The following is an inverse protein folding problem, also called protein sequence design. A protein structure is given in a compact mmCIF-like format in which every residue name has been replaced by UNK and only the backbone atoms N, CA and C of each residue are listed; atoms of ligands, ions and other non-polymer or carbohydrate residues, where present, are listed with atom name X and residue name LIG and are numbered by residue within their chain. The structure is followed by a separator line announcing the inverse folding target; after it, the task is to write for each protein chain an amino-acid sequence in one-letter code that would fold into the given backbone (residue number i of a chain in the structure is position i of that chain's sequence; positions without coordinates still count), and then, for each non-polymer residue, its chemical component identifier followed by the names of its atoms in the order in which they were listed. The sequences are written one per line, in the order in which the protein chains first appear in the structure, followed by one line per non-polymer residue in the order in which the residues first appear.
data_IF_353735742259
#
_entry.id   IF_353735742259
#
_cell.length_a   1.000
_cell.length_b   1.000
_cell.length_c   1.000
_cell.angle_alpha   90.00
_cell.angle_beta   90.00
_cell.angle_gamma   90.00
#
_symmetry.space_group_name_H-M   'P 1'
#
loop_
_entity.id
_entity.type
_entity.pdbx_description
1 polymer ?
#
# COMPACT_ATOMS: atom_id res chain seq x y z
N UNK A 1 10.06 -14.72 18.61
CA UNK A 1 9.57 -13.59 18.68
C UNK A 1 8.00 -13.91 18.10
N UNK A 2 6.94 -12.83 18.40
CA UNK A 2 5.93 -12.95 18.51
C UNK A 2 5.46 -12.15 16.70
N UNK A 3 4.47 -13.44 15.55
CA UNK A 3 4.45 -12.94 14.49
C UNK A 3 3.90 -11.72 14.50
N UNK A 4 3.78 -10.46 13.62
CA UNK A 4 3.31 -9.48 13.44
C UNK A 4 2.58 -9.50 12.16
N UNK A 5 2.99 -10.02 11.48
CA UNK A 5 2.42 -10.71 10.41
C UNK A 5 2.01 -11.96 9.71
N UNK A 6 0.38 -12.12 9.55
CA UNK A 6 0.04 -13.43 9.01
C UNK A 6 -0.33 -13.53 7.68
N UNK A 7 0.50 -14.88 7.11
CA UNK A 7 0.20 -14.44 5.73
C UNK A 7 -0.63 -16.00 5.71
N UNK A 8 -1.63 -15.81 4.74
CA UNK A 8 -2.79 -17.13 4.45
C UNK A 8 -2.80 -16.98 2.91
N UNK A 9 -2.56 -18.46 2.66
CA UNK A 9 -2.58 -18.29 1.16
C UNK A 9 -3.33 -20.03 0.81
N UNK A 10 -5.04 -19.05 0.04
CA UNK A 10 -6.01 -19.87 -0.59
C UNK A 10 -5.47 -21.62 -1.41
N UNK A 11 -4.47 -21.75 -1.42
CA UNK A 11 -4.09 -22.89 -1.97
C UNK A 11 -2.35 -23.45 -1.77
N UNK A 12 -1.61 -24.30 -1.48
CA UNK A 12 -0.20 -24.61 -1.56
C UNK A 12 0.17 -24.15 -2.63
N UNK A 13 -0.20 -24.47 -3.71
CA UNK A 13 0.41 -23.69 -4.79
C UNK A 13 0.96 -22.71 -4.98
N UNK A 14 0.22 -21.34 -4.25
CA UNK A 14 -0.01 -20.05 -3.92
C UNK A 14 1.90 -19.72 -3.41
N UNK A 15 2.25 -21.02 -2.87
CA UNK A 15 3.76 -20.46 -2.27
C UNK A 15 4.61 -20.22 -2.41
N UNK A 16 4.76 -20.06 -4.28
CA UNK A 16 6.02 -19.43 -4.97
C UNK A 16 5.66 -17.93 -4.75
N UNK A 17 4.74 -17.47 -4.47
CA UNK A 17 4.64 -16.22 -4.42
C UNK A 17 4.79 -15.72 -3.26
N UNK A 18 4.12 -16.28 -2.17
CA UNK A 18 4.37 -16.47 -0.88
C UNK A 18 6.12 -16.38 -0.46
N UNK A 19 6.86 -16.78 -1.29
CA UNK A 19 8.20 -17.34 -1.13
C UNK A 19 9.16 -15.52 -1.27
N UNK A 20 8.26 -14.97 -2.41
CA UNK A 20 8.72 -13.46 -2.23
C UNK A 20 8.45 -12.57 -1.20
N UNK A 21 7.26 -12.78 -0.41
CA UNK A 21 6.95 -12.03 0.74
C UNK A 21 7.70 -12.23 1.93
N UNK A 22 7.95 -13.44 1.81
CA UNK A 22 9.33 -14.34 2.89
C UNK A 22 10.29 -13.75 2.93
N UNK A 23 10.97 -13.77 1.69
CA UNK A 23 12.72 -12.95 1.31
C UNK A 23 11.85 -11.50 2.04
N UNK A 24 11.57 -10.62 2.07
CA UNK A 24 11.53 -9.52 2.19
C UNK A 24 11.05 -9.22 4.21
N UNK A 25 10.37 -9.86 4.21
CA UNK A 25 9.68 -9.93 5.35
C UNK A 25 11.43 -10.42 6.51
N UNK A 26 11.93 -11.53 5.97
CA UNK A 26 13.26 -12.02 6.73
C UNK A 26 14.06 -10.98 6.43
N UNK A 27 14.45 -10.37 5.16
CA UNK A 27 15.34 -8.95 5.00
C UNK A 27 14.81 -7.88 6.06
N UNK A 28 13.96 -7.73 6.24
CA UNK A 28 13.48 -7.02 7.21
C UNK A 28 13.03 -7.27 8.59
N UNK A 29 13.71 -8.30 8.98
CA UNK A 29 13.81 -8.68 10.49
C UNK A 29 12.51 -8.66 11.47
N UNK A 30 11.32 -9.05 10.32
CA UNK A 30 9.67 -9.09 10.81
C UNK A 30 9.46 -10.87 10.98
N UNK A 31 8.87 -11.13 12.12
CA UNK A 31 8.08 -12.29 12.39
C UNK A 31 7.03 -12.18 11.86
N UNK A 32 6.86 -13.29 10.96
CA UNK A 32 5.68 -13.97 10.73
C UNK A 32 5.38 -15.32 10.41
N UNK A 33 3.53 -15.44 10.57
CA UNK A 33 3.41 -17.07 10.59
C UNK A 33 2.88 -16.68 9.19
N UNK A 34 2.60 -18.20 8.74
CA UNK A 34 1.48 -19.03 7.15
C UNK A 34 1.37 -20.12 7.78
N UNK A 35 0.09 -19.67 6.72
CA UNK A 35 -1.15 -21.09 7.00
C UNK A 35 -1.55 -21.09 5.72
N UNK A 36 -2.48 -21.72 5.23
CA UNK A 36 -3.03 -22.54 4.26
C UNK A 36 -4.64 -23.16 4.85
N UNK A 37 -5.29 -21.61 4.07
CA UNK A 37 -6.95 -21.94 3.93
C UNK A 37 -7.49 -21.33 2.46
N UNK A 38 -8.06 -22.18 2.48
CA UNK A 38 -9.40 -22.28 0.93
C UNK A 38 -10.49 -21.25 1.70
N UNK A 39 -11.18 -20.23 1.50
CA UNK A 39 -12.10 -18.73 1.38
C UNK A 39 -13.64 -19.84 1.16
N UNK A 40 -12.94 -20.80 0.33
CA UNK A 40 -14.64 -21.47 -0.28
C UNK A 40 -14.51 -22.82 0.24
N UNK A 41 -13.72 -23.69 0.55
CA UNK A 41 -13.92 -25.02 1.12
C UNK A 41 -13.63 -24.93 2.79
N UNK A 42 -12.45 -24.46 3.57
CA UNK A 42 -12.29 -23.97 4.83
C UNK A 42 -12.98 -22.50 5.15
N UNK A 43 -13.58 -21.92 5.21
CA UNK A 43 -13.97 -20.75 5.51
C UNK A 43 -14.09 -20.56 7.21
N UNK A 44 -14.78 -21.46 7.48
CA UNK A 44 -14.52 -21.09 9.24
C UNK A 44 -13.03 -21.42 9.40
N UNK A 45 -12.54 -22.56 8.84
CA UNK A 45 -10.45 -22.07 9.18
C UNK A 45 -9.96 -20.58 9.03
N UNK A 46 -10.53 -20.15 7.90
CA UNK A 46 -9.97 -18.69 7.49
C UNK A 46 -10.82 -17.87 9.11
N UNK A 47 -11.86 -17.98 9.61
CA UNK A 47 -12.15 -17.20 10.36
C UNK A 47 -11.53 -17.33 11.42
N UNK A 48 -11.42 -18.63 12.25
CA UNK A 48 -10.73 -19.19 13.50
C UNK A 48 -9.00 -18.87 13.25
N UNK A 49 -8.57 -18.65 12.45
CA UNK A 49 -7.11 -18.44 11.82
C UNK A 49 -6.54 -16.73 12.34
N UNK A 50 -7.84 -15.98 11.60
CA UNK A 50 -7.59 -14.67 11.47
C UNK A 50 -8.07 -14.00 12.95
N UNK A 51 -8.87 -14.33 13.82
CA UNK A 51 -9.26 -14.03 14.74
C UNK A 51 -8.58 -14.21 16.09
N UNK A 52 -7.65 -16.04 15.69
CA UNK A 52 -6.87 -16.15 17.09
C UNK A 52 -5.51 -15.41 16.77
N UNK A 53 -5.28 -15.00 15.26
CA UNK A 53 -4.12 -14.25 15.02
C UNK A 53 -3.94 -13.10 15.48
N UNK A 54 -5.30 -12.18 15.33
CA UNK A 54 -5.57 -10.90 16.10
C UNK A 54 -5.62 -10.39 17.50
N UNK A 55 -5.59 -11.85 18.43
CA UNK A 55 -5.91 -12.11 19.40
C UNK A 55 -4.19 -11.94 19.76
N UNK A 56 -3.48 -12.64 19.04
CA UNK A 56 -2.01 -13.14 19.18
C UNK A 56 -1.07 -12.29 18.91
N UNK A 57 -1.62 -10.77 18.43
CA UNK A 57 -0.95 -9.77 18.32
C UNK A 57 -0.62 -9.74 16.78
N UNK A 58 -1.16 -10.13 16.15
CA UNK A 58 -0.70 -9.97 14.44
C UNK A 58 -1.34 -8.20 14.13
N UNK A 59 -0.84 -7.51 13.43
CA UNK A 59 -0.56 -6.08 12.93
C UNK A 59 -1.19 -6.25 11.69
N UNK A 60 -0.72 -6.92 11.09
CA UNK A 60 -0.95 -6.75 9.24
C UNK A 60 -1.09 -8.10 9.13
N UNK A 61 -2.28 -8.55 7.76
CA UNK A 61 -2.56 -9.68 7.14
C UNK A 61 -2.57 -9.81 5.73
N UNK A 62 -1.69 -10.72 5.29
CA UNK A 62 -1.81 -10.74 3.72
C UNK A 62 -2.21 -12.54 3.28
N UNK A 63 -3.46 -12.07 2.56
CA UNK A 63 -3.91 -12.66 1.41
C UNK A 63 -3.53 -12.97 0.11
N UNK A 64 -3.03 -14.36 0.15
CA UNK A 64 -2.43 -14.17 -1.14
C UNK A 64 -3.56 -15.21 -1.90
N UNK A 65 -4.11 -15.10 -3.00
CA UNK A 65 -5.06 -16.17 -3.72
C UNK A 65 -5.02 -15.38 -5.16
N UNK A 66 -5.05 -16.87 -5.92
CA UNK A 66 -5.82 -16.61 -7.45
C UNK A 66 -7.38 -16.92 -7.61
N UNK A 67 -8.04 -16.82 -9.26
CA UNK A 67 -9.01 -16.56 -9.48
C UNK A 67 -10.13 -15.96 -8.84
N UNK A 68 -11.13 -16.53 -8.70
CA UNK A 68 -12.13 -15.42 -7.05
C UNK A 68 -11.41 -15.47 -6.11
N UNK A 69 -10.47 -14.32 -5.72
CA UNK A 69 -9.14 -14.68 -4.83
C UNK A 69 -10.62 -13.99 -3.70
N UNK A 70 -11.67 -14.86 -2.78
CA UNK A 70 -12.52 -13.90 -1.86
C UNK A 70 -11.42 -13.93 -0.79
N UNK A 71 -10.11 -14.39 -0.42
CA UNK A 71 -9.62 -15.04 0.91
C UNK A 71 -9.06 -13.26 1.62
N UNK A 72 -8.45 -12.32 0.73
CA UNK A 72 -7.91 -11.02 1.13
C UNK A 72 -9.75 -10.43 2.13
N UNK A 73 -10.69 -10.83 0.68
CA UNK A 73 -11.83 -10.36 1.62
C UNK A 73 -12.74 -10.68 2.35
N UNK A 74 -12.42 -12.14 2.74
CA UNK A 74 -13.05 -12.89 3.46
C UNK A 74 -11.78 -12.69 5.10
N UNK A 75 -10.83 -12.37 4.96
CA UNK A 75 -10.15 -12.08 5.94
C UNK A 75 -10.67 -10.36 6.81
N UNK A 76 -10.64 -9.57 6.03
CA UNK A 76 -10.78 -8.25 6.06
C UNK A 76 -12.48 -7.94 6.82
N UNK A 77 -13.19 -8.86 6.32
CA UNK A 77 -14.17 -9.15 6.95
C UNK A 77 -14.45 -9.53 8.50
N UNK A 78 -13.26 -10.40 9.23
CA UNK A 78 -13.14 -10.86 10.26
C UNK A 78 -12.12 -10.15 11.30
N UNK A 79 -11.38 -9.11 10.77
CA UNK A 79 -10.48 -8.51 11.40
C UNK A 79 -10.47 -6.43 11.25
N UNK A 80 -10.24 -5.97 12.17
CA UNK A 80 -10.05 -4.26 12.35
C UNK A 80 -8.53 -4.48 11.96
N UNK A 81 -7.66 -4.98 11.29
CA UNK A 81 -6.69 -4.76 11.07
C UNK A 81 -6.41 -4.78 9.90
N UNK A 82 -5.14 -4.15 9.14
CA UNK A 82 -5.10 -3.89 7.73
C UNK A 82 -4.95 -5.36 7.02
N UNK A 83 -5.62 -4.88 6.04
CA UNK A 83 -5.54 -6.55 5.29
C UNK A 83 -4.97 -6.02 3.72
N UNK A 84 -3.64 -6.41 3.57
CA UNK A 84 -3.09 -6.77 2.46
C UNK A 84 -3.64 -7.59 1.38
N UNK A 85 -3.92 -7.75 -0.40
CA UNK A 85 -4.32 -8.69 -0.79
C UNK A 85 -3.44 -8.67 -2.32
N UNK A 86 -2.64 -9.98 -2.54
CA UNK A 86 -1.90 -10.28 -3.35
C UNK A 86 -2.51 -11.56 -4.25
N UNK A 87 -3.24 -10.73 -5.89
CA UNK A 87 -3.81 -11.59 -6.30
C UNK A 87 -2.76 -12.42 -7.30
N UNK A 88 -3.05 -13.89 -7.30
CA UNK A 88 -2.15 -14.54 -8.35
C UNK A 88 -2.34 -14.76 -9.54
N UNK A 89 -1.20 -14.92 -10.49
CA UNK A 89 -1.73 -15.16 -11.97
C UNK A 89 -2.60 -16.87 -12.14
N UNK A 90 -3.63 -16.92 -12.49
CA UNK A 90 -4.14 -18.31 -12.46
C UNK A 90 -5.22 -18.39 -13.58
N UNK A 91 -5.38 -17.66 -14.20
CA UNK A 91 -6.31 -17.52 -15.08
C UNK A 91 -6.91 -15.48 -15.56
N UNK A 92 -6.71 -15.29 -16.86
CA UNK A 92 -7.28 -13.76 -17.65
C UNK A 92 -5.73 -13.34 -17.17
N UNK A 93 -4.35 -13.73 -16.92
CA UNK A 93 -3.95 -12.79 -16.31
C UNK A 93 -3.61 -12.21 -14.83
N UNK A 94 -4.60 -13.11 -13.87
CA UNK A 94 -4.76 -12.70 -12.55
C UNK A 94 -5.65 -11.29 -12.90
N UNK A 95 -6.37 -11.02 -13.60
CA UNK A 95 -7.16 -9.90 -13.57
C UNK A 95 -8.48 -10.17 -12.88
N UNK A 96 -9.03 -11.67 -12.49
CA UNK A 96 -9.95 -11.87 -12.08
C UNK A 96 -9.46 -11.97 -10.45
N UNK A 97 -8.71 -12.19 -9.93
CA UNK A 97 -8.33 -11.73 -8.61
C UNK A 97 -8.21 -10.43 -8.37
N UNK A 98 -7.56 -9.95 -8.92
CA UNK A 98 -7.13 -8.25 -8.55
C UNK A 98 -8.65 -7.77 -8.14
N UNK A 99 -9.37 -7.69 -9.55
CA UNK A 99 -10.94 -7.42 -8.93
C UNK A 99 -11.71 -7.79 -8.06
N UNK A 100 -11.25 -9.55 -7.73
CA UNK A 100 -12.16 -9.57 -6.55
C UNK A 100 -11.11 -9.29 -5.30
N UNK A 101 -9.67 -9.20 -5.47
CA UNK A 101 -9.51 -8.40 -3.85
C UNK A 101 -9.78 -6.78 -3.81
N UNK A 102 -9.71 -6.27 -4.65
CA UNK A 102 -9.68 -4.50 -4.84
C UNK A 102 -11.18 -3.93 -4.48
N UNK A 103 -11.92 -4.58 -5.61
CA UNK A 103 -13.61 -4.24 -5.14
C UNK A 103 -14.35 -4.31 -4.14
N UNK A 104 -14.02 -4.04 -2.93
CA UNK A 104 -14.50 -4.24 -1.92
C UNK A 104 -15.33 -3.57 -1.34
N UNK A 105 -16.76 -3.55 -0.71
CA UNK A 105 -17.97 -3.20 -0.34
C UNK A 105 -17.25 -2.37 0.80
N UNK A 106 -18.17 -1.78 1.23
CA UNK A 106 -17.91 -0.93 2.56
C UNK A 106 -18.40 -1.35 4.02
N UNK A 107 -17.81 -1.46 4.76
CA UNK A 107 -16.42 -0.78 5.43
C UNK A 107 -15.20 -1.92 5.44
N UNK A 108 -15.05 -2.69 3.95
CA UNK A 108 -14.19 -4.00 4.57
C UNK A 108 -13.22 -4.24 3.93
N UNK A 109 -11.83 -2.76 3.81
CA UNK A 109 -11.07 -2.63 2.33
C UNK A 109 -10.08 -3.80 2.97
N UNK A 110 -9.57 -3.43 1.37
CA UNK A 110 -8.11 -4.30 1.49
C UNK A 110 -7.22 -3.35 0.21
N UNK A 111 -5.86 -3.99 0.99
CA UNK A 111 -5.40 -2.72 0.14
C UNK A 111 -4.13 -3.76 -0.67
N UNK A 112 -5.05 -3.67 -2.01
CA UNK A 112 -4.05 -4.69 -2.94
C UNK A 112 -3.16 -4.29 -4.17
N UNK A 113 -2.24 -5.13 -3.95
CA UNK A 113 -1.23 -4.61 -4.69
C UNK A 113 -0.83 -5.44 -6.09
N UNK A 114 0.23 -5.37 -6.85
CA UNK A 114 -0.11 -6.10 -7.80
C UNK A 114 -0.01 -7.44 -8.12
N UNK A 115 -0.27 -8.31 -9.22
CA UNK A 115 -0.69 -9.44 -9.80
C UNK A 115 1.14 -10.34 -9.47
N UNK A 116 1.21 -11.79 -8.67
CA UNK A 116 2.20 -12.02 -8.17
C UNK A 116 3.24 -11.32 -7.31
N UNK A 117 2.63 -9.89 -7.09
CA UNK A 117 3.50 -8.79 -6.32
C UNK A 117 3.66 -9.59 -4.83
N UNK A 118 3.83 -10.50 -4.00
CA UNK A 118 3.86 -10.83 -2.64
C UNK A 118 5.30 -9.80 -2.05
N UNK A 119 6.04 -9.26 -2.75
CA UNK A 119 7.26 -8.81 -2.69
C UNK A 119 6.83 -7.74 -1.94
N UNK A 120 5.64 -6.93 -2.76
CA UNK A 120 5.46 -5.82 -2.99
C UNK A 120 4.29 -5.56 -1.40
N UNK A 121 3.51 -6.73 -1.87
CA UNK A 121 2.76 -7.09 0.11
C UNK A 121 3.71 -7.37 0.65
N UNK A 122 4.52 -7.36 1.11
CA UNK A 122 5.46 -7.49 2.57
C UNK A 122 5.77 -6.56 3.00
N UNK A 123 6.49 -5.60 1.85
CA UNK A 123 7.20 -4.19 1.61
C UNK A 123 5.73 -3.00 2.69
N UNK A 124 5.12 -3.07 1.53
CA UNK A 124 3.29 -2.56 1.98
C UNK A 124 3.29 -2.94 3.68
N UNK A 125 3.35 -4.34 4.07
CA UNK A 125 2.72 -4.64 5.54
C UNK A 125 4.18 -4.25 6.28
N UNK A 126 5.17 -3.71 6.10
CA UNK A 126 6.62 -3.69 6.80
C UNK A 126 6.21 -1.58 6.91
N UNK A 127 5.77 -1.23 5.62
CA UNK A 127 5.44 0.15 5.86
C UNK A 127 4.45 0.18 7.11
N UNK A 128 3.68 -0.43 7.28
CA UNK A 128 1.99 0.19 8.05
C UNK A 128 2.69 -0.21 9.19
N UNK A 129 3.44 -1.43 9.51
CA UNK A 129 4.42 -1.39 10.90
C UNK A 129 5.18 -0.14 11.39
N UNK A 130 5.87 -0.01 10.12
CA UNK A 130 6.82 1.11 10.09
C UNK A 130 6.47 2.69 10.97
N UNK A 131 4.81 2.87 10.59
CA UNK A 131 4.22 4.14 11.35
C UNK A 131 4.49 3.73 12.61
N UNK A 132 4.85 2.55 13.02
CA UNK A 132 4.91 2.92 15.11
C UNK A 132 6.48 2.44 15.64
N UNK A 133 7.11 1.86 14.65
CA UNK A 133 8.32 1.08 14.39
C UNK A 133 9.43 1.79 14.25
N UNK A 134 10.05 2.66 14.78
CA UNK A 134 10.69 3.26 13.51
C UNK A 134 12.21 2.34 13.40
N UNK A 135 12.61 1.36 13.47
CA UNK A 135 13.56 0.42 13.11
C UNK A 135 12.98 -0.32 11.70
N UNK A 136 12.12 -0.61 12.06
CA UNK A 136 11.22 -1.28 10.37
C UNK A 136 11.13 -0.02 9.78
N UNK A 137 10.67 0.97 9.81
CA UNK A 137 11.14 2.02 8.74
C UNK A 137 12.40 2.27 8.39
N UNK A 138 13.37 2.35 9.42
CA UNK A 138 14.75 2.61 8.65
C UNK A 138 15.25 1.36 7.51
N UNK A 139 14.61 0.20 8.06
CA UNK A 139 15.03 -1.03 7.18
C UNK A 139 14.42 -0.84 5.81
N UNK A 140 13.22 -0.90 6.19
CA UNK A 140 12.26 -0.42 4.67
C UNK A 140 12.90 0.94 3.71
N UNK A 141 13.60 1.65 4.43
CA UNK A 141 13.89 3.16 3.79
C UNK A 141 15.80 2.19 2.81
N UNK A 142 16.40 1.65 3.79
CA UNK A 142 17.52 0.73 3.61
C UNK A 142 17.02 -0.03 2.05
N UNK A 143 16.45 -1.04 2.14
CA UNK A 143 15.76 -1.78 1.20
C UNK A 143 15.05 -1.53 0.13
N UNK A 144 14.82 -0.31 0.65
CA UNK A 144 14.10 0.55 -1.30
C UNK A 144 14.91 1.28 -1.69
N UNK A 145 16.41 1.65 -0.80
CA UNK A 145 17.22 2.53 -1.43
C UNK A 145 18.27 1.26 -2.59
N UNK A 146 18.09 -0.22 -2.05
CA UNK A 146 19.26 -0.90 -2.27
C UNK A 146 18.39 -1.27 -3.90
N UNK A 147 17.00 -1.47 -4.06
CA UNK A 147 15.91 -1.28 -5.06
C UNK A 147 17.10 0.21 -6.39
N UNK A 148 17.20 0.82 -6.35
CA UNK A 148 17.67 2.52 -6.96
C UNK A 148 18.70 1.81 -7.60
N UNK A 149 20.02 1.83 -6.65
CA UNK A 149 21.07 1.21 -6.31
C UNK A 149 21.56 -0.43 -7.58
N UNK A 150 20.19 -0.91 -7.76
CA UNK A 150 20.53 -1.99 -8.34
C UNK A 150 19.57 -1.53 -10.04
N UNK A 151 19.28 -0.45 -10.26
CA UNK A 151 18.84 0.03 -11.43
C UNK A 151 19.96 0.72 -12.20
N UNK A 152 20.72 1.40 -11.04
CA UNK A 152 22.16 1.95 -11.45
C UNK A 152 23.33 0.89 -11.81
N UNK A 153 22.88 -0.32 -11.20
CA UNK A 153 23.97 -1.25 -11.75
C UNK A 153 23.94 -2.23 -12.90
N UNK A 154 22.57 -2.59 -12.94
CA UNK A 154 22.07 -3.03 -14.12
C UNK A 154 22.36 -2.15 -15.21
N UNK A 155 21.95 -0.40 -15.40
CA UNK A 155 22.33 0.34 -16.16
C UNK A 155 23.83 0.22 -16.63
N UNK A 156 24.96 0.25 -15.87
CA UNK A 156 26.52 0.17 -16.24
C UNK A 156 26.32 -0.92 -16.43
N UNK A 157 25.81 -2.34 -16.26
CA UNK A 157 26.41 -3.23 -16.70
C UNK A 157 25.71 -3.50 -18.54
N UNK A 158 24.78 -2.47 -18.79
CA UNK A 158 23.96 -2.37 -19.86
C UNK A 158 24.91 -1.88 -21.05
N UNK A 159 25.31 -0.67 -20.52
CA UNK A 159 25.52 0.34 -21.34
C UNK A 159 27.27 -0.21 -21.47
N UNK A 160 28.49 -1.08 -20.58
CA UNK A 160 29.61 -1.90 -21.17
C UNK A 160 29.25 -2.81 -22.05
N UNK A 161 27.79 -3.21 -22.60
CA UNK A 161 27.33 -4.42 -23.45
C UNK A 161 26.92 -3.55 -24.84
N UNK A 162 26.91 -2.36 -25.34
CA UNK A 162 26.20 -2.20 -26.19
C UNK A 162 27.60 -1.51 -26.79
N UNK A 163 27.61 -2.47 -28.46
CA UNK A 163 28.05 -2.18 -29.46
C UNK A 163 27.53 -1.88 -30.39
N UNK A 164 28.07 -0.42 -31.31
CA UNK A 164 26.82 -0.27 -32.43
C UNK A 164 27.62 1.59 -33.01
N UNK A 165 27.63 1.74 -34.88
CA UNK A 165 27.96 2.50 -35.01
C UNK A 165 27.80 4.08 -34.86
N UNK A 166 26.61 3.99 -34.35
CA UNK A 166 25.90 4.99 -33.77
C UNK A 166 25.32 5.49 -32.73
N UNK A 167 25.81 4.71 -31.53
CA UNK A 167 25.89 4.56 -29.99
C UNK A 167 27.15 5.31 -29.81
N UNK A 168 26.63 6.53 -28.85
CA UNK A 168 28.39 7.64 -28.07
C UNK A 168 27.62 7.76 -26.79
N UNK A 169 27.93 7.16 -25.76
CA UNK A 169 27.21 7.15 -24.27
C UNK A 169 27.79 8.46 -23.69
N UNK A 170 26.95 9.05 -23.08
CA UNK A 170 26.70 10.10 -22.54
C UNK A 170 26.79 10.19 -20.94
N UNK A 171 28.50 10.37 -20.42
CA UNK A 171 28.06 10.16 -19.29
C UNK A 171 27.60 11.31 -18.16
N UNK A 172 26.10 10.87 -17.87
CA UNK A 172 25.67 11.77 -16.73
C UNK A 172 26.12 11.57 -15.20
N UNK A 173 26.60 12.60 -14.74
CA UNK A 173 26.68 12.86 -13.33
C UNK A 173 25.64 12.93 -12.15
N UNK A 174 25.08 11.62 -11.76
CA UNK A 174 24.05 11.86 -10.65
C UNK A 174 24.44 12.48 -9.54
N UNK A 175 23.62 12.97 -9.07
CA UNK A 175 23.70 13.42 -7.53
C UNK A 175 23.99 12.73 -6.84
N UNK A 176 25.23 13.03 -6.01
CA UNK A 176 25.61 12.13 -4.61
C UNK A 176 23.85 11.66 -3.63
N UNK A 177 24.15 10.19 -3.85
CA UNK A 177 22.65 9.60 -2.90
C UNK A 177 23.43 10.26 -0.78
N UNK A 178 23.92 11.11 -0.82
CA UNK A 178 24.18 11.53 0.81
C UNK A 178 22.98 12.01 1.53
N UNK A 179 21.93 12.40 1.08
CA UNK A 179 20.52 12.97 1.12
C UNK A 179 19.97 11.56 1.07
N UNK A 180 19.78 10.63 1.91
CA UNK A 180 18.83 9.75 1.43
C UNK A 180 17.59 9.77 1.36
N UNK A 181 17.24 9.26 0.27
CA UNK A 181 16.27 9.23 -0.91
C UNK A 181 14.87 9.65 -0.59
N UNK A 182 14.22 10.05 0.78
CA UNK A 182 13.47 10.13 1.48
C UNK A 182 13.96 10.91 2.64
N UNK A 183 13.91 12.27 2.33
CA UNK A 183 13.52 13.30 3.46
C UNK A 183 14.37 12.96 4.87
N UNK A 184 14.60 12.83 5.53
CA UNK A 184 14.85 12.70 7.24
C UNK A 184 14.61 14.12 7.45
N UNK A 185 13.38 14.25 8.82
CA UNK A 185 13.01 15.69 9.25
C UNK A 185 14.06 16.43 9.78
N UNK A 186 14.63 17.27 9.29
CA UNK A 186 15.13 18.56 10.67
C UNK A 186 14.07 19.34 11.44
N UNK A 187 13.91 18.26 12.55
CA UNK A 187 13.10 19.21 13.51
C UNK A 187 13.66 20.43 13.91
N UNK A 188 13.10 21.32 13.37
CA UNK A 188 13.39 22.51 13.77
C UNK A 188 12.54 23.83 12.91
N UNK A 189 11.52 23.94 13.31
CA UNK A 189 9.92 24.90 13.18
C UNK A 189 8.68 24.31 12.48
N UNK A 190 7.89 24.39 12.85
CA UNK A 190 6.48 24.73 13.21
C UNK A 190 5.25 24.24 14.28
N UNK A 191 4.78 25.28 14.75
CA UNK A 191 3.75 25.34 15.71
C UNK A 191 2.58 24.82 15.42
N UNK A 192 2.32 23.89 14.59
CA UNK A 192 1.16 23.39 13.86
C UNK A 192 1.49 21.64 14.07
N UNK A 193 0.23 21.23 14.48
CA UNK A 193 0.30 20.14 14.92
C UNK A 193 0.06 19.22 13.67
N UNK A 194 1.20 18.27 13.43
CA UNK A 194 1.38 17.29 11.83
C UNK A 194 0.16 16.53 11.87
N UNK A 195 -0.49 16.53 10.51
CA UNK A 195 -1.51 15.69 10.08
C UNK A 195 -1.30 14.15 10.34
N UNK A 196 -2.38 13.30 11.21
CA UNK A 196 -1.61 12.34 10.18
C UNK A 196 -1.65 11.57 8.83
N UNK A 197 -2.72 12.04 7.95
CA UNK A 197 -2.48 11.87 6.82
C UNK A 197 -2.45 13.16 5.91
N UNK A 198 -2.11 12.80 4.62
CA UNK A 198 -2.25 13.61 3.50
C UNK A 198 -2.57 13.07 2.24
N UNK A 199 -3.73 13.65 2.39
CA UNK A 199 -4.87 13.37 0.75
C UNK A 199 -4.43 13.97 -0.45
N UNK A 200 -3.72 13.58 -1.89
CA UNK A 200 -4.04 13.85 -2.97
C UNK A 200 -4.49 13.75 -4.08
N UNK A 201 -5.31 14.51 -3.96
CA UNK A 201 -6.27 14.61 -5.70
C UNK A 201 -5.08 14.85 -6.50
N UNK A 202 -5.01 14.30 -7.83
CA UNK A 202 -4.13 14.51 -8.56
C UNK A 202 -4.64 16.08 -9.41
N UNK A 203 -5.64 15.95 -9.58
CA UNK A 203 -7.03 17.42 -9.91
C UNK A 203 -8.16 17.99 -9.73
N UNK A 204 -8.63 18.55 -10.07
CA UNK A 204 -10.03 19.13 -9.18
C UNK A 204 -11.26 18.17 -10.04
N UNK A 205 -11.39 17.38 -10.84
CA UNK A 205 -11.92 16.51 -11.27
C UNK A 205 -12.41 14.82 -10.38
N UNK A 206 -11.06 15.29 -9.74
CA UNK A 206 -10.69 13.87 -8.40
C UNK A 206 -11.74 14.55 -7.47
N UNK A 207 -12.24 15.76 -7.23
CA UNK A 207 -12.29 16.31 -5.96
C UNK A 207 -14.05 15.51 -4.90
N UNK A 208 -14.38 15.27 -6.30
CA UNK A 208 -15.94 14.81 -5.22
C UNK A 208 -15.63 13.18 -4.50
N UNK A 209 -14.04 12.78 -4.64
CA UNK A 209 -13.98 11.31 -4.35
C UNK A 209 -13.03 11.54 -2.98
N UNK A 210 -12.11 12.87 -3.48
CA UNK A 210 -11.38 13.56 -2.45
C UNK A 210 -12.28 14.19 -1.08
N UNK A 211 -13.12 14.98 -0.96
CA UNK A 211 -14.42 15.29 -0.56
C UNK A 211 -14.83 13.99 0.50
N UNK A 212 -15.44 13.13 -0.19
CA UNK A 212 -15.74 11.57 0.31
C UNK A 212 -14.71 10.69 1.45
N UNK A 213 -13.59 10.87 1.09
CA UNK A 213 -12.98 10.28 1.64
C UNK A 213 -12.08 11.37 2.88
N UNK A 214 -12.21 12.48 2.83
CA UNK A 214 -11.83 13.04 3.66
C UNK A 214 -13.30 13.07 4.83
N UNK A 215 -14.85 13.59 4.64
CA UNK A 215 -15.61 13.32 5.11
C UNK A 215 -15.59 11.64 6.14
N UNK A 216 -14.93 10.95 5.75
CA UNK A 216 -15.12 9.48 6.19
C UNK A 216 -13.47 10.06 7.17
N UNK A 217 -12.65 10.41 6.69
CA UNK A 217 -11.60 10.67 8.40
C UNK A 217 -11.89 11.34 9.21
N UNK A 218 -12.61 12.48 8.85
CA UNK A 218 -13.35 13.23 10.41
C UNK A 218 -14.30 12.63 10.53
N UNK A 219 -14.80 11.88 10.21
CA UNK A 219 -15.73 11.03 10.97
C UNK A 219 -15.26 9.61 12.06
N UNK A 220 -13.63 9.31 11.54
CA UNK A 220 -13.03 8.43 12.15
C UNK A 220 -12.24 9.29 13.45
N UNK A 221 -12.47 10.98 13.15
CA UNK A 221 -11.39 11.50 13.91
C UNK A 221 -9.68 11.24 13.83
N UNK A 222 -9.44 11.27 12.36
CA UNK A 222 -8.07 11.16 12.02
C UNK A 222 -8.17 12.72 11.03
N UNK A 223 -6.55 13.43 11.40
CA UNK A 223 -6.36 14.40 11.27
C UNK A 223 -5.51 14.74 9.56
N UNK A 224 -6.09 15.11 9.15
CA UNK A 224 -5.48 15.19 7.67
C UNK A 224 -5.05 16.83 6.79
N UNK A 225 -4.13 16.76 5.82
CA UNK A 225 -4.07 17.32 5.00
C UNK A 225 -4.60 17.34 3.45
N UNK A 226 -5.38 17.87 2.77
CA UNK A 226 -5.87 18.11 1.54
C UNK A 226 -5.15 18.89 0.64
N UNK A 227 -4.64 18.87 -0.62
CA UNK A 227 -3.85 19.43 -1.37
C UNK A 227 -4.12 19.04 -3.10
N UNK A 228 -4.34 20.12 -3.76
CA UNK A 228 -4.95 19.50 -4.97
C UNK A 228 -3.98 19.70 -5.89
N UNK A 229 -2.63 18.59 -6.16
CA UNK A 229 -1.59 18.87 -6.56
C UNK A 229 -1.21 17.66 -7.75
N UNK A 230 -0.48 18.51 -9.41
CA UNK A 230 -0.15 17.39 -10.18
C UNK A 230 1.51 17.14 -10.33
N UNK A 231 2.34 16.18 -9.93
CA UNK A 231 3.86 16.03 -10.10
C UNK A 231 3.93 15.86 -11.32
N UNK A 232 2.96 15.50 -12.92
CA UNK A 232 3.32 15.97 -14.03
C UNK A 232 3.08 17.31 -14.52
N UNK A 233 2.02 18.26 -14.05
CA UNK A 233 1.99 19.64 -14.64
C UNK A 233 2.27 20.74 -13.47
N UNK A 234 2.94 20.35 -12.54
CA UNK A 234 3.53 20.66 -11.16
C UNK A 234 4.83 20.51 -10.43
N UNK A 235 6.03 20.04 -10.77
CA UNK A 235 6.75 19.40 -9.95
C UNK A 235 7.07 19.53 -9.02
N UNK A 236 7.69 21.14 -9.21
CA UNK A 236 8.31 22.02 -7.94
C UNK A 236 7.43 21.88 -6.93
N UNK A 237 6.43 22.42 -6.95
CA UNK A 237 5.42 22.51 -6.06
C UNK A 237 5.18 21.45 -5.09
N UNK A 238 5.16 20.10 -5.98
CA UNK A 238 4.34 18.78 -6.01
C UNK A 238 5.82 18.61 -4.69
N UNK A 239 6.95 18.50 -4.84
CA UNK A 239 8.33 18.10 -3.81
C UNK A 239 7.79 18.57 -2.95
N UNK A 240 7.70 20.34 -2.97
CA UNK A 240 7.71 21.35 -1.42
C UNK A 240 6.70 20.81 -0.47
N UNK A 241 5.63 20.27 -1.22
CA UNK A 241 4.27 19.75 -0.54
C UNK A 241 5.02 18.23 0.05
N UNK A 242 5.34 17.45 -0.65
CA UNK A 242 6.11 16.09 0.40
C UNK A 242 6.95 16.29 1.00
N UNK A 243 7.88 17.34 1.28
CA UNK A 243 8.68 17.83 2.02
C UNK A 243 8.23 18.43 3.27
N UNK A 244 6.91 19.45 2.96
CA UNK A 244 6.14 19.57 3.75
C UNK A 244 5.65 18.85 4.98
N UNK A 245 5.17 17.57 4.29
CA UNK A 245 4.16 16.59 4.71
C UNK A 245 4.87 14.78 4.80
N UNK A 246 6.58 15.69 5.34
CA UNK A 246 7.14 14.45 5.48
C UNK A 246 7.15 13.94 6.66
N UNK A 247 6.56 14.45 8.27
CA UNK A 247 6.03 13.70 9.09
C UNK A 247 4.71 12.80 9.31
N UNK A 248 3.87 13.18 7.95
CA UNK A 248 2.96 11.97 8.27
C UNK A 248 2.81 11.04 8.18
N UNK A 249 1.68 9.83 8.61
CA UNK A 249 1.76 9.00 8.71
C UNK A 249 1.84 7.72 7.66
N UNK A 250 1.17 8.27 6.70
CA UNK A 250 0.75 8.11 5.48
C UNK A 250 0.39 8.81 4.62
N UNK A 251 -0.38 8.18 3.03
CA UNK A 251 -0.72 9.15 2.22
C UNK A 251 -2.13 8.58 1.42
N UNK A 252 -2.60 9.09 1.52
CA UNK A 252 -3.93 8.86 0.18
C UNK A 252 -3.84 9.36 -1.19
N UNK A 253 -3.26 8.85 -2.24
CA UNK A 253 -3.21 9.21 -3.49
C UNK A 253 -4.71 9.15 -4.11
N UNK A 254 -5.04 10.26 -5.47
CA UNK A 254 -6.68 9.94 -5.55
C UNK A 254 -6.55 10.65 -6.95
N UNK A 255 -6.41 9.78 -8.24
CA UNK A 255 -6.04 10.61 -9.39
C UNK A 255 -7.04 9.43 -10.41
N UNK A 256 -7.30 9.68 -11.29
CA UNK A 256 -8.67 9.18 -12.07
C UNK A 256 -7.66 8.87 -13.61
N UNK A 257 -6.25 9.75 -13.92
CA UNK A 257 -5.96 9.66 -14.80
C UNK A 257 -4.10 9.25 -15.15
N UNK A 258 -4.18 7.83 -15.32
CA UNK A 258 -2.75 7.44 -14.61
C UNK A 258 -2.31 7.37 -13.57
N UNK A 259 -1.72 6.89 -12.72
CA UNK A 259 -1.46 6.59 -11.14
C UNK A 259 -0.48 7.51 -11.39
N UNK A 260 0.20 8.88 -11.80
CA UNK A 260 0.84 9.55 -11.90
C UNK A 260 1.36 10.37 -10.13
N UNK A 261 0.30 10.63 -9.64
CA UNK A 261 0.41 10.77 -8.38
C UNK A 261 0.65 9.76 -7.39
N UNK A 262 0.16 9.05 -7.41
CA UNK A 262 0.69 7.66 -6.42
C UNK A 262 2.13 7.24 -6.89
N UNK A 263 2.61 6.85 -8.01
CA UNK A 263 3.70 6.57 -8.50
C UNK A 263 4.67 8.01 -7.68
N UNK A 264 4.33 9.38 -7.68
CA UNK A 264 5.40 10.34 -7.40
C UNK A 264 5.16 10.06 -5.68
N UNK A 265 4.34 10.17 -5.23
CA UNK A 265 4.15 9.77 -4.09
C UNK A 265 5.08 8.54 -3.59
N UNK A 266 4.62 7.87 -4.30
CA UNK A 266 5.51 6.33 -3.67
C UNK A 266 7.33 6.70 -3.75
N UNK A 267 7.48 7.55 -5.20
CA UNK A 267 8.70 7.49 -5.45
C UNK A 267 9.69 8.46 -4.17
N UNK A 268 8.77 9.43 -3.54
CA UNK A 268 9.42 10.22 -2.62
C UNK A 268 9.35 10.03 -1.10
N UNK A 269 8.55 8.44 -0.96
CA UNK A 269 7.91 8.59 0.79
C UNK A 269 8.29 7.07 0.98
N UNK A 270 8.43 6.51 1.84
CA UNK A 270 8.54 5.22 2.40
C UNK A 270 7.78 5.43 2.97
N UNK A 271 6.87 6.08 3.94
CA UNK A 271 5.35 5.49 4.09
C UNK A 271 3.96 4.94 3.42
N UNK A 272 3.84 4.68 3.85
CA UNK A 272 2.35 3.56 3.01
C UNK A 272 1.29 4.49 2.27
N UNK A 273 1.12 4.35 0.68
CA UNK A 273 0.55 4.82 0.49
C UNK A 273 -0.87 4.09 -0.07
N UNK A 274 -2.06 5.17 0.00
CA UNK A 274 -3.22 4.33 -0.41
C UNK A 274 -3.65 4.83 -1.89
N UNK A 275 -3.80 3.94 -2.69
CA UNK A 275 -4.03 4.40 -4.00
C UNK A 275 -6.16 4.13 -3.61
N UNK A 276 -6.02 5.46 -4.52
CA UNK A 276 -8.01 5.81 -4.69
C UNK A 276 -8.07 6.00 -6.25
N UNK A 277 -8.29 5.22 -7.14
CA UNK A 277 -8.58 5.58 -8.45
C UNK A 277 -10.00 6.22 -8.70
N UNK A 278 -9.72 6.97 -9.99
CA UNK A 278 -11.00 7.62 -10.02
C UNK A 278 -11.73 7.43 -11.38
N UNK A 279 -13.03 7.10 -11.58
CA UNK A 279 -13.97 7.01 -12.98
C UNK A 279 -13.55 7.61 -13.77
N UNK A 280 -12.44 8.14 -14.35
CA UNK A 280 -12.22 8.96 -15.78
C UNK A 280 -12.48 8.44 -16.69
N UNK A 281 -12.03 7.72 -17.41
CA UNK A 281 -11.78 6.84 -18.57
C UNK A 281 -11.71 5.53 -18.16
N UNK A 282 -12.47 4.41 -19.21
CA UNK A 282 -12.86 2.91 -19.16
C UNK A 282 -13.54 2.68 -17.77
N UNK A 283 -14.11 3.44 -17.05
CA UNK A 283 -14.86 3.15 -15.66
C UNK A 283 -14.19 3.21 -14.60
N UNK A 284 -12.40 3.74 -14.74
CA UNK A 284 -11.47 4.44 -13.96
C UNK A 284 -10.37 2.41 -13.77
N UNK A 285 -10.62 1.99 -14.63
CA UNK A 285 -10.11 0.76 -14.74
C UNK A 285 -8.38 0.96 -15.64
N UNK A 286 -8.53 2.20 -15.99
CA UNK A 286 -7.25 2.15 -16.49
C UNK A 286 -6.59 3.03 -15.34
N UNK A 287 -6.82 3.92 -14.32
CA UNK A 287 -6.78 4.57 -13.31
C UNK A 287 -6.12 3.22 -12.18
N UNK A 288 -7.00 2.18 -11.92
CA UNK A 288 -7.10 0.39 -10.77
C UNK A 288 -5.81 0.01 -11.64
N UNK A 289 -5.77 -0.71 -12.83
CA UNK A 289 -4.44 -1.07 -13.49
C UNK A 289 -3.28 -0.01 -12.78
N UNK A 290 -2.91 1.04 -13.50
CA UNK A 290 -1.98 1.85 -13.62
C UNK A 290 -1.64 2.37 -11.50
N UNK A 291 -2.18 2.23 -10.93
CA UNK A 291 -1.99 2.10 -9.12
C UNK A 291 -1.32 0.51 -8.65
N UNK A 292 -2.27 -0.32 -9.40
CA UNK A 292 -2.14 -1.79 -8.57
C UNK A 292 -0.53 -2.63 -9.58
N UNK A 293 -0.31 -1.87 -10.06
CA UNK A 293 1.15 -2.71 -10.88
C UNK A 293 2.52 -1.52 -11.15
N UNK A 294 2.85 -1.76 -9.90
CA UNK A 294 3.82 -0.85 -9.19
C UNK A 294 5.31 -2.42 -9.74
N UNK A 295 6.40 -1.45 -9.68
CA UNK A 295 7.56 -2.61 -9.95
C UNK A 295 7.80 -2.98 -8.30
N UNK A 296 9.24 -3.55 -8.46
CA UNK A 296 9.05 -4.94 -6.67
C UNK A 296 9.77 -3.68 -6.34
N UNK A 297 10.05 -3.04 -4.82
CA UNK A 297 10.19 -2.13 -4.01
C UNK A 297 9.21 -0.79 -4.20
N UNK A 298 8.22 -0.80 -4.81
CA UNK A 298 7.24 0.09 -4.96
C UNK A 298 5.94 -0.01 -4.59
N UNK A 299 5.74 -0.40 -3.89
CA UNK A 299 4.24 -0.82 -3.04
C UNK A 299 3.41 0.08 -3.21
N UNK A 300 1.80 -0.43 -3.32
CA UNK A 300 0.95 0.61 -3.40
C UNK A 300 -0.38 0.06 -2.88
N UNK A 301 -0.98 0.16 -1.80
CA UNK A 301 -2.23 -0.19 -1.56
C UNK A 301 -3.43 0.28 -2.18
N UNK A 302 -3.64 -0.40 -3.06
CA UNK A 302 -4.82 -0.08 -4.15
C UNK A 302 -6.19 -0.03 -3.70
N UNK A 303 -7.11 0.49 -3.22
CA UNK A 303 -9.01 0.40 -3.02
C UNK A 303 -9.42 0.41 -4.51
N UNK A 304 -10.43 0.01 -4.49
CA UNK A 304 -11.55 0.08 -5.73
C UNK A 304 -11.63 1.00 -6.10
N UNK A 305 -12.24 1.37 -7.47
CA UNK A 305 -12.51 2.67 -8.13
C UNK A 305 -13.71 3.25 -7.17
N UNK A 306 -13.36 5.10 -7.22
CA UNK A 306 -13.77 5.65 -6.01
C UNK A 306 -14.22 5.14 -5.10
N UNK A 307 -13.52 4.49 -4.20
CA UNK A 307 -13.52 3.85 -2.84
C UNK A 307 -12.97 4.94 -2.12
N UNK A 308 -13.05 6.15 -1.51
CA UNK A 308 -12.60 6.60 -1.02
C UNK A 308 -12.84 6.80 0.41
N UNK A 309 -14.25 5.98 0.54
CA UNK A 309 -14.84 5.39 1.98
C UNK A 309 -13.77 4.78 2.29
N UNK A 310 -13.36 3.85 1.39
CA UNK A 310 -12.73 2.37 1.97
C UNK A 310 -11.33 2.47 2.26
N UNK A 311 -10.90 3.91 1.27
CA UNK A 311 -9.26 4.23 1.88
C UNK A 311 -9.22 4.86 2.77
N UNK A 312 -10.44 5.36 3.73
CA UNK A 312 -10.30 6.12 4.99
C UNK A 312 -10.53 5.25 6.24
N UNK A 313 -11.32 4.27 5.86
CA UNK A 313 -11.32 2.95 6.84
C UNK A 313 -9.72 2.49 7.01
N UNK A 314 -9.69 2.13 5.49
CA UNK A 314 -8.30 1.94 5.69
C UNK A 314 -6.82 2.48 6.32
N UNK A 315 -6.99 3.54 6.32
CA UNK A 315 -5.80 4.39 6.82
C UNK A 315 -6.23 4.40 8.48
N UNK A 316 -7.73 4.03 9.08
CA UNK A 316 -7.92 4.10 10.10
C UNK A 316 -7.74 2.52 10.90
N UNK A 317 -7.98 1.62 9.74
CA UNK A 317 -6.71 0.49 10.26
C UNK A 317 -5.36 -0.01 10.82
N UNK A 318 -5.20 0.68 9.96
CA UNK A 318 -3.38 1.22 9.85
C UNK A 318 -2.68 1.84 10.89
N UNK A 319 -3.13 3.00 11.39
CA UNK A 319 -3.16 4.18 12.24
C UNK A 319 -4.04 3.32 14.06
N UNK A 320 -4.97 2.33 13.76
CA UNK A 320 -5.57 1.84 14.84
C UNK A 320 -4.47 0.63 15.36
N UNK A 321 -3.73 0.42 14.70
CA UNK A 321 -2.81 -0.48 15.16
C UNK A 321 -1.88 0.67 16.74
N UNK A 322 -1.21 1.24 16.15
CA UNK A 322 -0.91 2.21 17.90
C UNK A 322 -1.86 3.41 18.47
N UNK A 323 -3.89 3.62 17.74
CA UNK A 323 -4.29 4.07 18.61
C UNK A 323 -5.26 2.83 19.09
N UNK A 324 -5.79 2.83 20.58
CA UNK A 324 -6.88 2.20 20.49
C UNK A 324 -7.65 2.65 20.80
N UNK A 325 -8.21 3.77 20.94
CA UNK A 325 -9.45 4.94 20.33
C UNK A 325 -9.88 4.73 19.23
N UNK A 326 -8.78 5.14 18.15
CA UNK A 326 -9.54 4.79 16.74
C UNK A 326 -9.37 3.07 16.38
N UNK A 327 -8.66 2.15 16.90
CA UNK A 327 -9.27 0.79 17.04
C UNK A 327 -10.35 0.25 17.06
N UNK A 328 -10.93 0.86 18.67
CA UNK A 328 -12.43 0.72 18.87
C UNK A 328 -13.14 1.45 17.99
N UNK A 329 -12.99 2.25 16.92
CA UNK A 329 -13.53 3.19 16.32
C UNK A 329 -14.01 2.31 14.96
N UNK A 330 -13.17 1.57 14.70
CA UNK A 330 -13.01 0.77 13.33
C UNK A 330 -13.80 -1.02 13.47
N UNK A 331 -13.55 -1.32 14.79
CA UNK A 331 -14.51 -2.18 15.08
C UNK A 331 -15.80 -2.15 15.33
N UNK A 332 -16.12 -1.14 15.65
CA UNK A 332 -17.75 -0.61 15.49
C UNK A 332 -18.24 0.08 14.50
N UNK A 333 -17.49 0.62 13.54
CA UNK A 333 -17.92 0.51 12.12
C UNK A 333 -18.00 -0.65 11.34
N UNK A 334 -17.17 -1.53 11.54
CA UNK A 334 -17.51 -2.91 10.80
C UNK A 334 -18.32 -4.18 11.72
N UNK A 335 -18.56 -3.89 13.04
CA UNK A 335 -19.73 -4.36 13.64
C UNK A 335 -20.77 -4.04 13.35
N UNK A 336 -21.30 -2.58 12.97
CA UNK A 336 -22.26 -2.08 12.59
C UNK A 336 -23.47 -2.36 11.29
N UNK A 337 -21.99 -2.85 10.60
CA UNK A 337 -22.18 -3.20 8.91
C UNK A 337 -22.80 -4.52 8.87
N UNK A 338 -22.14 -5.70 9.59
CA UNK A 338 -23.23 -6.87 9.84
C UNK A 338 -24.55 -7.40 10.57
N UNK A 339 -25.19 -5.77 11.28
CA UNK A 339 -26.35 -6.04 11.53
C UNK A 339 -27.25 -5.56 10.24
N UNK A 340 -26.98 -5.33 8.92
CA UNK A 340 -27.90 -5.24 7.81
C UNK A 340 -27.50 -5.86 6.68
N UNK A 341 -26.87 -7.14 7.12
CA UNK A 341 -26.38 -8.05 6.40
C UNK A 341 -27.65 -9.19 6.01
#
# INVERSE_FOLDING_TARGET
MKPKVMILLGSASDFKIAEKALDILEQLEIAYDIRVASAHRTHEKVKQIVLESTLRGVEVFIGIAGLSAHLPGMIAANTHRPVVGVPVDVKIGGLDALFASSQMPFPAPVATVGIDRGDNGALLAAQIIGIYDEDVRKRVSTLRQGFYEKVQRDEYQLLNNIEGNYYTPVKIEMPSIDKGLFPVSSSENSDSETPMVAVIPGSYSDMKIAKKTTMFLERMGISYDMNVISPVRYPGRFEEYMERMADVKLFIAISGLSAHVTGAVVALSEKPVIGVPCPMRMGGLDALLSMVNMPPGVPVGTVGVANGGNAAVLAAEMLGIGDQKLENRVKRLKSKSSDFG
#
